data_IF_609347145497
#
_entry.id   IF_609347145497
#
_cell.length_a   1.000
_cell.length_b   1.000
_cell.length_c   1.000
_cell.angle_alpha   90.00
_cell.angle_beta   90.00
_cell.angle_gamma   90.00
#
_symmetry.space_group_name_H-M   'P 1'
#
loop_
_entity.id
_entity.type
_entity.pdbx_description
1 polymer ?
#
# COMPACT_ATOMS: atom_id res chain seq x y z
N UNK A 1 11.79 -22.58 -30.17
CA UNK A 1 10.87 -21.88 -29.78
C UNK A 1 11.17 -21.87 -28.61
N UNK A 2 11.07 -20.92 -27.87
CA UNK A 2 11.29 -20.71 -26.19
C UNK A 2 10.09 -20.17 -26.41
N UNK A 3 9.44 -20.96 -25.21
CA UNK A 3 7.78 -20.22 -24.43
C UNK A 3 8.69 -19.00 -23.59
N UNK A 4 8.21 -17.98 -24.00
CA UNK A 4 8.00 -17.14 -23.31
C UNK A 4 6.99 -16.88 -21.98
N UNK A 5 7.86 -17.39 -20.79
CA UNK A 5 7.52 -17.67 -19.41
C UNK A 5 6.87 -16.22 -19.18
N UNK A 6 5.71 -16.26 -19.08
CA UNK A 6 5.19 -14.76 -18.59
C UNK A 6 5.83 -14.59 -17.18
N UNK A 7 6.50 -13.40 -17.03
CA UNK A 7 7.33 -13.26 -15.78
C UNK A 7 6.20 -12.61 -15.03
N UNK A 8 6.42 -13.28 -13.69
CA UNK A 8 5.42 -12.81 -12.69
C UNK A 8 5.23 -11.47 -12.49
N UNK A 9 4.52 -11.02 -12.38
CA UNK A 9 3.92 -9.10 -11.78
C UNK A 9 3.48 -9.24 -11.01
N UNK A 10 4.00 -7.78 -9.79
CA UNK A 10 3.19 -7.68 -8.23
C UNK A 10 2.48 -6.35 -9.26
N UNK A 11 1.40 -5.84 -8.70
CA UNK A 11 0.76 -4.76 -8.88
C UNK A 11 0.53 -3.57 -7.79
N UNK A 12 1.48 -2.52 -7.45
CA UNK A 12 1.33 -1.68 -5.79
C UNK A 12 0.25 -1.26 -6.28
N UNK A 13 -0.74 -0.83 -4.89
CA UNK A 13 -1.80 -0.18 -5.16
C UNK A 13 -2.20 0.53 -3.95
N UNK A 14 -2.77 1.82 -3.60
CA UNK A 14 -3.15 1.80 -2.25
C UNK A 14 -4.94 2.12 -2.82
N UNK A 15 -5.89 1.40 -1.28
CA UNK A 15 -7.08 1.19 -1.33
C UNK A 15 -6.80 2.45 -0.26
N UNK A 16 -7.99 3.42 -0.40
CA UNK A 16 -8.67 4.33 0.23
C UNK A 16 -10.03 3.79 0.52
N UNK A 17 -10.45 3.69 1.56
CA UNK A 17 -11.80 3.39 2.14
C UNK A 17 -12.32 4.46 2.99
N UNK A 18 -13.46 4.69 3.07
CA UNK A 18 -14.83 5.22 3.84
C UNK A 18 -14.29 4.90 5.28
N UNK A 19 -14.26 5.91 6.44
CA UNK A 19 -13.80 5.47 7.84
C UNK A 19 -14.90 4.63 8.12
N UNK A 20 -14.95 3.49 9.04
CA UNK A 20 -14.91 3.35 9.46
C UNK A 20 -15.90 3.88 11.06
N UNK A 21 -15.07 4.69 11.89
CA UNK A 21 -15.15 5.79 12.88
C UNK A 21 -14.38 6.78 12.59
N UNK A 22 -15.11 7.98 12.44
CA UNK A 22 -13.81 9.42 12.56
C UNK A 22 -13.72 9.88 11.09
N UNK A 23 -13.14 10.78 11.04
CA UNK A 23 -12.97 11.50 9.76
C UNK A 23 -11.85 11.54 9.02
N UNK A 24 -11.14 10.54 9.17
CA UNK A 24 -10.22 10.07 8.06
C UNK A 24 -10.35 9.10 7.30
N UNK A 25 -9.95 9.15 5.95
CA UNK A 25 -9.65 8.04 5.40
C UNK A 25 -8.82 6.74 5.76
N UNK A 26 -9.59 5.45 5.82
CA UNK A 26 -8.54 4.57 6.28
C UNK A 26 -7.59 3.63 4.78
N UNK A 27 -6.65 3.79 4.84
CA UNK A 27 -5.46 3.51 3.96
C UNK A 27 -5.24 2.03 3.99
N UNK A 28 -4.82 1.58 2.85
CA UNK A 28 -4.15 0.23 3.04
C UNK A 28 -3.19 0.20 1.56
N UNK A 29 -2.20 -0.58 1.59
CA UNK A 29 -1.39 -0.70 0.77
C UNK A 29 -1.52 -2.31 0.40
N UNK A 30 -2.00 -2.05 -1.45
CA UNK A 30 -2.69 -3.53 -2.02
C UNK A 30 -1.37 -4.29 -2.58
N UNK A 31 -1.11 -5.21 -2.57
CA UNK A 31 -0.24 -5.83 -3.37
C UNK A 31 -0.92 -6.85 -4.45
N UNK A 32 -1.24 -6.57 -5.42
CA UNK A 32 -1.78 -7.62 -6.51
C UNK A 32 -0.41 -8.71 -7.57
N UNK A 33 -0.54 -10.10 -7.02
CA UNK A 33 0.41 -11.07 -7.81
C UNK A 33 -0.63 -11.35 -8.68
N UNK A 34 -0.39 -11.12 -9.96
CA UNK A 34 -0.62 -11.72 -11.33
C UNK A 34 -0.77 -12.84 -11.23
N UNK A 35 0.44 -13.56 -10.70
CA UNK A 35 0.98 -15.13 -11.18
C UNK A 35 -0.33 -15.73 -10.07
N UNK A 36 -0.67 -15.85 -8.89
CA UNK A 36 -1.48 -16.05 -8.16
C UNK A 36 -2.79 -15.95 -8.22
N UNK A 37 -3.03 -14.35 -8.83
CA UNK A 37 -4.61 -13.84 -8.82
C UNK A 37 -5.21 -13.95 -8.03
N UNK A 38 -4.16 -12.87 -6.68
CA UNK A 38 -4.27 -12.77 -5.40
C UNK A 38 -4.17 -11.30 -4.73
N UNK A 39 -4.72 -10.94 -4.21
CA UNK A 39 -4.49 -9.08 -3.23
C UNK A 39 -3.91 -9.54 -1.64
N UNK A 40 -2.74 -9.37 -1.93
CA UNK A 40 -2.64 -8.85 -0.09
C UNK A 40 -3.04 -7.70 0.22
N UNK A 41 -3.41 -6.96 1.24
CA UNK A 41 -3.58 -5.85 1.68
C UNK A 41 -2.91 -5.77 3.11
N UNK A 42 -1.74 -4.39 3.10
CA UNK A 42 -1.01 -4.19 4.41
C UNK A 42 -1.54 -3.18 5.04
N UNK A 43 -1.98 -3.29 6.00
CA UNK A 43 -2.74 -2.09 7.03
C UNK A 43 -2.56 -2.07 8.20
N UNK A 44 -2.69 -0.73 9.12
CA UNK A 44 -2.30 -0.59 10.76
C UNK A 44 -3.98 -0.73 10.70
N UNK A 45 -4.15 -1.34 12.49
CA UNK A 45 -5.82 -1.24 12.58
C UNK A 45 -5.74 -0.71 14.08
N UNK A 46 -6.90 -0.08 14.50
CA UNK A 46 -6.63 0.27 15.97
C UNK A 46 -6.78 1.79 15.99
N UNK A 47 -6.58 2.42 17.12
CA UNK A 47 -6.55 3.79 16.93
C UNK A 47 -5.44 3.78 18.18
N UNK A 48 -5.06 5.09 18.23
CA UNK A 48 -3.81 5.85 19.02
C UNK A 48 -4.24 6.00 20.32
N UNK A 49 -3.39 4.65 21.44
CA UNK A 49 -1.74 4.68 21.29
C UNK A 49 -1.54 3.04 20.42
N UNK A 50 -2.93 2.32 20.37
CA UNK A 50 -2.80 1.03 20.20
C UNK A 50 -2.91 0.41 19.07
N UNK A 51 -2.19 0.99 17.81
CA UNK A 51 -2.13 0.85 16.40
C UNK A 51 -1.40 -0.79 16.44
N UNK A 52 -1.65 -1.52 15.30
CA UNK A 52 -1.22 -3.10 15.39
C UNK A 52 -1.10 -3.00 13.71
N UNK A 53 -0.33 -3.58 13.54
CA UNK A 53 -0.12 -4.17 11.91
C UNK A 53 -1.14 -5.36 12.00
N UNK A 54 -1.72 -5.21 10.41
CA UNK A 54 -2.88 -6.49 9.86
C UNK A 54 -2.44 -6.71 8.57
N UNK A 55 -2.50 -7.70 8.11
CA UNK A 55 -2.58 -8.25 6.53
C UNK A 55 -3.61 -9.33 6.61
N UNK A 56 -4.24 -8.87 4.95
CA UNK A 56 -5.71 -9.37 4.76
C UNK A 56 -5.45 -9.94 3.32
N UNK A 57 -5.51 -11.38 3.11
CA UNK A 57 -5.86 -11.65 1.94
C UNK A 57 -7.42 -11.58 1.21
N UNK A 58 -7.72 -10.55 1.03
CA UNK A 58 -8.88 -10.14 0.10
C UNK A 58 -8.86 -9.07 -1.28
N UNK A 59 -9.71 -9.16 -1.68
CA UNK A 59 -9.91 -7.61 -2.96
C UNK A 59 -9.91 -6.94 -2.39
N UNK A 60 -9.27 -5.78 -2.63
CA UNK A 60 -9.68 -4.27 -2.06
C UNK A 60 -11.18 -3.90 -2.54
N UNK A 61 -11.94 -4.31 -3.53
CA UNK A 61 -13.34 -4.20 -3.83
C UNK A 61 -14.45 -4.98 -3.21
N UNK A 62 -13.82 -6.01 -2.55
CA UNK A 62 -14.88 -6.72 -1.97
C UNK A 62 -15.97 -5.78 -0.96
N UNK A 63 -15.75 -5.20 -0.45
CA UNK A 63 -16.18 -3.99 0.17
C UNK A 63 -16.48 -2.57 -0.31
N UNK A 64 -18.34 -1.99 -0.22
CA UNK A 64 -18.61 -1.33 -0.59
C UNK A 64 -18.41 0.27 0.06
N UNK A 65 -17.43 0.05 0.94
CA UNK A 65 -16.25 1.22 1.83
C UNK A 65 -15.32 1.72 0.53
N UNK A 66 -15.02 0.92 -0.34
CA UNK A 66 -13.61 1.35 -1.21
C UNK A 66 -14.26 2.74 -1.64
N UNK A 67 -12.91 3.86 -1.79
CA UNK A 67 -13.92 5.06 -2.44
C UNK A 67 -12.98 5.39 -3.73
N UNK A 68 -11.55 4.52 -3.43
CA UNK A 68 -10.47 4.22 -4.96
C UNK A 68 -9.78 3.20 -4.55
N UNK A 69 -9.29 3.22 -5.69
CA UNK A 69 -7.80 1.81 -5.50
C UNK A 69 -6.95 2.84 -6.63
N UNK A 70 -5.66 3.54 -5.94
CA UNK A 70 -4.81 4.51 -6.56
C UNK A 70 -3.65 3.57 -6.96
N UNK A 71 -3.28 3.45 -8.00
CA UNK A 71 -2.33 2.31 -9.23
C UNK A 71 -1.03 3.17 -8.63
N UNK A 72 -0.25 2.43 -7.94
CA UNK A 72 1.45 3.06 -7.87
C UNK A 72 2.37 2.63 -8.72
N UNK A 73 2.58 1.62 -8.94
CA UNK A 73 3.14 0.51 -9.52
C UNK A 73 3.43 -0.89 -10.11
N UNK A 74 4.29 -1.45 -10.95
CA UNK A 74 3.92 -2.92 -11.30
C UNK A 74 5.93 -3.45 -11.60
N UNK A 75 5.89 -4.09 -10.64
CA UNK A 75 7.70 -4.84 -9.82
C UNK A 75 7.49 -6.09 -10.51
N UNK A 76 8.85 -6.52 -10.79
CA UNK A 76 8.62 -8.03 -11.37
C UNK A 76 8.70 -8.68 -9.80
N UNK A 77 7.77 -10.28 -9.73
CA UNK A 77 7.85 -10.87 -9.01
C UNK A 77 8.63 -11.83 -8.42
N UNK A 78 10.08 -11.59 -8.62
CA UNK A 78 11.24 -11.69 -8.47
C UNK A 78 11.26 -10.62 -6.86
N UNK A 79 10.53 -9.80 -7.38
CA UNK A 79 11.30 -8.83 -6.26
C UNK A 79 9.82 -8.84 -4.78
N UNK A 80 9.60 -9.94 -4.63
CA UNK A 80 8.79 -9.81 -3.63
C UNK A 80 9.07 -10.38 -2.35
N UNK A 81 10.11 -10.82 -1.92
CA UNK A 81 10.66 -11.47 -0.96
C UNK A 81 11.03 -10.04 -0.37
N UNK A 82 11.55 -8.96 -1.23
CA UNK A 82 12.57 -7.58 -1.02
C UNK A 82 11.35 -6.61 -0.55
N UNK A 83 10.31 -6.62 -1.39
CA UNK A 83 9.05 -6.15 -1.11
C UNK A 83 8.20 -6.49 0.10
N UNK A 84 8.58 -7.25 0.77
CA UNK A 84 7.80 -7.74 2.34
C UNK A 84 8.64 -7.37 3.28
N UNK A 85 9.90 -7.65 3.04
CA UNK A 85 10.87 -7.28 4.01
C UNK A 85 10.75 -6.13 4.17
N UNK A 86 10.89 -4.99 2.85
CA UNK A 86 10.31 -3.69 3.50
C UNK A 86 9.31 -2.88 3.83
N UNK A 87 8.36 -3.97 3.68
CA UNK A 87 7.14 -3.35 4.05
C UNK A 87 6.67 -3.35 5.75
N UNK A 88 7.43 -5.37 5.88
CA UNK A 88 7.39 -5.10 7.63
C UNK A 88 8.28 -4.82 8.37
N UNK A 89 9.73 -3.74 7.35
CA UNK A 89 10.17 -2.87 8.51
C UNK A 89 9.86 -1.83 8.85
N UNK A 90 8.91 -1.20 7.76
CA UNK A 90 8.24 -0.08 8.67
C UNK A 90 7.63 -0.31 10.18
N UNK A 91 8.26 0.46 11.17
CA UNK A 91 7.62 0.72 12.59
C UNK A 91 6.18 0.98 12.47
N UNK A 92 5.29 0.58 13.46
CA UNK A 92 4.56 1.73 14.09
C UNK A 92 5.04 2.49 14.85
N UNK A 93 4.42 4.03 14.82
CA UNK A 93 4.46 4.96 15.48
C UNK A 93 3.39 5.57 16.58
N UNK A 94 3.09 4.48 17.85
CA UNK A 94 2.30 4.47 18.76
C UNK A 94 2.30 6.13 19.40
N UNK A 95 3.50 6.44 19.94
CA UNK A 95 4.02 7.09 20.56
C UNK A 95 3.24 8.77 19.66
N UNK A 96 3.48 9.08 18.57
CA UNK A 96 2.92 10.39 17.95
C UNK A 96 1.38 9.94 17.32
N UNK A 97 0.73 11.42 18.35
CA UNK A 97 -0.74 11.51 18.49
C UNK A 97 -1.50 11.44 17.02
N UNK A 98 -0.98 12.43 16.36
CA UNK A 98 -1.18 12.56 14.74
C UNK A 98 -0.99 11.16 13.62
N UNK A 99 -0.14 10.22 14.24
CA UNK A 99 0.39 9.40 13.63
C UNK A 99 -0.74 8.36 13.40
N UNK A 100 -1.57 7.96 11.71
CA UNK A 100 -2.60 6.73 11.53
C UNK A 100 -1.93 6.00 10.22
N UNK A 101 -3.47 5.49 9.97
CA UNK A 101 -2.92 4.79 9.14
C UNK A 101 -2.58 5.25 7.56
N UNK A 102 -2.66 6.63 7.32
CA UNK A 102 -2.24 7.30 6.26
C UNK A 102 -1.10 7.65 6.10
N UNK A 103 -0.33 7.53 7.01
CA UNK A 103 1.03 8.14 7.55
C UNK A 103 1.88 6.49 7.35
N UNK A 104 1.24 5.63 8.08
CA UNK A 104 1.99 3.87 7.85
C UNK A 104 2.02 3.71 6.44
N UNK A 105 1.40 4.04 5.27
CA UNK A 105 0.84 3.70 3.83
C UNK A 105 2.25 4.62 3.31
N UNK A 106 2.31 5.92 3.70
CA UNK A 106 3.16 7.24 3.47
C UNK A 106 4.69 6.59 3.48
N UNK A 107 4.78 5.99 4.89
CA UNK A 107 5.89 5.35 4.83
C UNK A 107 6.70 4.60 4.48
N UNK A 108 5.81 3.33 3.99
CA UNK A 108 5.73 2.49 3.22
C UNK A 108 6.13 2.79 1.75
N UNK A 109 5.48 3.59 1.02
CA UNK A 109 6.12 4.20 -0.22
C UNK A 109 7.78 4.71 0.17
N UNK A 110 7.62 5.58 1.02
CA UNK A 110 8.85 6.02 1.24
C UNK A 110 10.13 5.00 1.30
N UNK A 111 9.45 3.76 2.14
CA UNK A 111 10.68 2.69 2.26
C UNK A 111 10.87 1.77 0.79
N UNK A 112 9.75 1.57 0.22
CA UNK A 112 10.01 1.06 -0.98
C UNK A 112 10.70 1.94 -2.04
N UNK A 113 11.06 3.17 -1.70
CA UNK A 113 11.87 4.19 -2.79
C UNK A 113 13.17 4.22 -2.52
N UNK A 114 13.31 3.70 -0.72
CA UNK A 114 14.42 3.86 -0.41
C UNK A 114 15.27 2.39 -0.75
N UNK A 115 14.31 1.25 -0.71
CA UNK A 115 15.24 -0.05 -1.06
C UNK A 115 14.82 -0.38 -2.64
N UNK A 116 15.09 0.93 -3.38
CA UNK A 116 14.72 0.67 -5.06
C UNK A 116 14.04 -0.26 -5.44
N UNK A 117 12.94 -0.56 -4.95
CA UNK A 117 11.61 -0.91 -5.47
C UNK A 117 10.93 -0.43 -6.31
N UNK A 118 10.65 1.15 -5.86
CA UNK A 118 10.19 2.07 -6.36
C UNK A 118 11.08 3.11 -6.87
N UNK A 119 10.73 4.13 -8.10
CA UNK A 119 11.27 4.89 -8.74
C UNK A 119 11.20 6.16 -8.54
N UNK A 120 11.30 7.02 -7.67
CA UNK A 120 11.00 8.14 -7.16
C UNK A 120 11.01 9.37 -8.35
N UNK A 121 11.74 9.06 -9.18
CA UNK A 121 11.53 10.07 -10.59
C UNK A 121 10.29 9.62 -11.78
N UNK A 122 10.01 8.37 -11.31
CA UNK A 122 8.88 8.20 -12.79
C UNK A 122 7.62 9.13 -12.41
N UNK A 123 7.37 9.12 -13.22
CA UNK A 123 6.43 10.23 -13.71
C UNK A 123 4.67 9.55 -13.07
N UNK A 124 4.65 8.31 -13.29
CA UNK A 124 3.32 7.45 -12.89
C UNK A 124 3.39 7.70 -11.34
N UNK A 125 4.65 7.40 -11.01
CA UNK A 125 4.84 7.70 -9.11
C UNK A 125 4.67 8.79 -8.47
N UNK A 126 5.04 9.89 -9.45
CA UNK A 126 4.90 11.12 -9.29
C UNK A 126 3.18 11.96 -8.94
N UNK A 127 2.53 11.28 -10.04
CA UNK A 127 1.47 11.72 -10.56
C UNK A 127 0.34 11.12 -9.40
N UNK A 128 0.75 9.32 -8.63
CA UNK A 128 0.17 8.86 -8.07
C UNK A 128 0.48 9.34 -6.27
N UNK A 129 1.85 9.77 -6.27
CA UNK A 129 1.60 10.64 -5.16
C UNK A 129 1.31 11.41 -4.93
N UNK A 130 1.52 12.49 -6.03
CA UNK A 130 0.22 14.20 -5.90
C UNK A 130 -1.24 13.89 -5.58
N UNK A 131 -1.43 12.27 -5.77
CA UNK A 131 -3.04 12.32 -5.98
C UNK A 131 -3.08 11.76 -4.01
N UNK A 132 -2.02 10.92 -3.64
CA UNK A 132 -2.14 10.82 -2.28
C UNK A 132 -2.43 11.88 -1.76
N UNK A 133 -1.61 12.42 -1.57
CA UNK A 133 -1.14 13.74 -1.12
C UNK A 133 -2.36 14.96 -1.31
N UNK A 134 -3.43 14.72 -2.01
CA UNK A 134 -4.66 15.58 -2.13
C UNK A 134 -5.96 14.72 -0.99
N UNK A 135 -5.68 13.51 -0.85
CA UNK A 135 -6.20 12.76 -0.04
C UNK A 135 -6.01 12.53 1.15
N UNK A 136 -4.65 12.97 2.04
CA UNK A 136 -4.46 12.87 3.12
C UNK A 136 -4.70 13.68 3.87
N UNK A 137 -4.81 13.42 4.86
CA UNK A 137 -5.35 14.64 6.30
C UNK A 137 -7.02 13.93 6.27
N UNK A 138 -7.43 14.57 7.07
CA UNK A 138 -9.02 14.51 7.49
C UNK A 138 -9.90 14.49 6.40
N UNK A 139 -11.29 14.23 6.02
CA UNK A 139 -12.00 14.28 4.85
C UNK A 139 -12.79 15.88 5.09
#
# INVERSE_FOLDING_TARGET
>A
MSSSSAEGKLRIEVAIYRPRQGNYHHWGLCVYDTTRKRYTIYEVTGAHPDFEKNVLNSDPRNTRRLVKLIPIDVISRNNQGDLVRAIESVPIDNDTTEWNCQDYVMEILGKLVEECLLDEDDEDYKDSRKELDKLFGPM
#
